data_IF_817121428442
#
_entry.id   IF_817121428442
#
_cell.length_a   1.000
_cell.length_b   1.000
_cell.length_c   1.000
_cell.angle_alpha   90.00
_cell.angle_beta   90.00
_cell.angle_gamma   90.00
#
_symmetry.space_group_name_H-M   'P 1'
#
loop_
_entity.id
_entity.type
_entity.pdbx_description
1 polymer ?
#
# COMPACT_ATOMS: atom_id res chain seq x y z
N UNK A 1 12.32 7.72 1.45
CA UNK A 1 10.66 7.43 0.87
C UNK A 1 9.89 6.98 2.40
N UNK A 2 8.88 8.20 2.35
CA UNK A 2 7.49 7.82 3.30
C UNK A 2 6.36 7.49 3.27
N UNK A 3 5.75 6.45 3.09
CA UNK A 3 4.24 6.32 3.04
C UNK A 3 3.77 7.01 4.41
N UNK A 4 2.39 8.03 3.77
CA UNK A 4 1.82 8.59 4.53
C UNK A 4 -0.05 8.05 4.62
N UNK A 5 -0.80 7.83 5.32
CA UNK A 5 -2.04 7.40 5.55
C UNK A 5 -3.02 8.06 5.22
N UNK A 6 -4.01 8.87 4.74
CA UNK A 6 -4.59 9.73 5.44
C UNK A 6 -6.54 9.16 5.26
N UNK A 7 -7.01 9.44 6.10
CA UNK A 7 -8.48 8.95 6.31
C UNK A 7 -9.70 10.28 6.67
N UNK A 8 -10.80 10.47 5.64
CA UNK A 8 -12.10 11.19 5.87
C UNK A 8 -11.83 11.59 7.36
N UNK A 9 -11.71 13.13 7.83
CA UNK A 9 -12.35 13.05 9.53
C UNK A 9 -11.26 12.93 10.15
N UNK A 10 -10.50 12.21 10.31
CA UNK A 10 -9.25 11.89 10.84
C UNK A 10 -8.81 13.14 11.42
N UNK A 11 -8.04 13.15 12.49
CA UNK A 11 -7.58 14.34 13.16
C UNK A 11 -5.88 14.40 12.87
N UNK A 12 -5.25 13.25 12.29
CA UNK A 12 -4.15 13.25 12.06
C UNK A 12 -3.71 11.96 10.74
N UNK A 13 -2.70 12.63 9.52
CA UNK A 13 -2.30 11.24 9.29
C UNK A 13 -1.70 10.18 9.73
N UNK A 14 -2.06 8.74 9.41
CA UNK A 14 -1.35 7.81 9.57
C UNK A 14 0.60 7.38 9.18
N UNK A 15 1.24 6.84 10.00
CA UNK A 15 2.30 7.38 9.34
C UNK A 15 3.09 5.30 9.92
N UNK A 16 2.69 4.27 8.63
CA UNK A 16 3.18 3.10 9.00
C UNK A 16 4.34 2.79 9.93
N UNK A 17 4.79 2.16 10.82
CA UNK A 17 6.30 1.44 11.35
C UNK A 17 7.39 1.88 10.62
N UNK A 18 8.64 2.21 10.14
CA UNK A 18 9.80 1.99 9.48
C UNK A 18 9.51 2.85 8.85
N UNK A 19 8.30 3.94 8.80
CA UNK A 19 7.90 5.13 7.74
C UNK A 19 7.18 4.72 6.43
N UNK A 20 6.93 3.52 7.08
CA UNK A 20 5.84 2.68 5.75
C UNK A 20 6.98 2.44 4.81
N UNK A 21 8.22 2.51 4.50
CA UNK A 21 9.65 2.39 3.18
C UNK A 21 9.07 0.99 3.13
N UNK A 22 8.68 -0.09 3.32
CA UNK A 22 8.82 -1.64 2.71
C UNK A 22 7.19 -1.86 2.10
N UNK A 23 6.43 -1.03 3.11
CA UNK A 23 5.05 -0.95 2.04
C UNK A 23 4.91 -0.08 0.77
N UNK A 24 5.59 1.09 0.57
CA UNK A 24 6.02 1.98 -0.44
C UNK A 24 6.32 1.21 -1.49
N UNK A 25 7.40 0.62 -0.92
CA UNK A 25 8.60 -0.22 -2.14
C UNK A 25 7.76 -1.19 -3.09
N UNK A 26 6.54 -2.21 -1.68
CA UNK A 26 6.33 -2.82 -2.45
C UNK A 26 4.75 -2.26 -3.77
N UNK A 27 4.19 -1.20 -3.22
CA UNK A 27 2.96 -1.04 -4.04
C UNK A 27 3.73 -0.29 -5.45
N UNK A 28 5.20 0.57 -5.54
CA UNK A 28 5.52 0.93 -6.74
C UNK A 28 5.91 -0.22 -7.40
N UNK A 29 6.88 -1.25 -6.73
CA UNK A 29 6.73 -2.17 -7.51
C UNK A 29 5.57 -3.33 -8.59
N UNK A 30 4.31 -3.32 -7.62
CA UNK A 30 2.81 -3.76 -7.46
C UNK A 30 2.62 -3.16 -8.65
N UNK A 31 2.16 -1.40 -9.22
CA UNK A 31 2.12 -1.13 -9.94
C UNK A 31 2.71 -0.99 -11.84
N UNK A 32 3.83 -1.90 -11.70
CA UNK A 32 4.70 -2.21 -12.12
C UNK A 32 4.66 -3.46 -12.88
N UNK A 33 3.57 -4.35 -12.19
CA UNK A 33 3.23 -5.30 -12.72
C UNK A 33 3.00 -5.63 -14.41
N UNK A 34 3.23 -6.59 -15.24
CA UNK A 34 3.40 -5.96 -16.65
C UNK A 34 4.08 -5.58 -17.66
N UNK A 35 4.98 -5.19 -17.10
CA UNK A 35 6.16 -4.37 -17.90
C UNK A 35 7.50 -5.33 -18.13
N UNK A 36 7.00 -6.47 -17.59
CA UNK A 36 8.34 -7.91 -18.12
C UNK A 36 9.57 -7.20 -17.05
N UNK A 37 9.33 -6.33 -16.22
CA UNK A 37 10.65 -6.68 -14.88
C UNK A 37 10.51 -7.91 -14.26
N UNK A 38 11.16 -8.42 -13.57
CA UNK A 38 11.87 -9.68 -12.85
C UNK A 38 11.69 -9.68 -11.25
N UNK A 39 11.69 -8.17 -10.81
CA UNK A 39 11.92 -8.10 -9.58
C UNK A 39 10.77 -8.71 -8.54
N UNK A 40 11.59 -9.45 -7.32
CA UNK A 40 10.94 -10.06 -6.46
C UNK A 40 9.59 -9.41 -6.05
N UNK A 41 9.10 -8.35 -5.71
CA UNK A 41 7.99 -7.67 -5.33
C UNK A 41 7.07 -7.67 -6.16
N UNK A 42 7.50 -7.51 -7.77
CA UNK A 42 6.79 -7.60 -8.88
C UNK A 42 5.68 -9.31 -8.84
N UNK A 43 6.86 -10.24 -9.12
CA UNK A 43 6.56 -11.50 -8.19
C UNK A 43 5.43 -12.23 -7.29
N UNK A 44 6.17 -11.51 -6.15
CA UNK A 44 4.75 -11.12 -5.18
C UNK A 44 3.50 -10.69 -5.63
N UNK A 45 3.54 -9.72 -5.83
CA UNK A 45 2.02 -8.81 -6.07
C UNK A 45 1.68 -9.87 -7.14
N UNK A 46 2.05 -10.86 -8.44
CA UNK A 46 1.46 -11.39 -8.75
C UNK A 46 1.03 -12.69 -8.11
N UNK A 47 1.88 -13.20 -7.21
CA UNK A 47 1.16 -14.24 -6.48
C UNK A 47 -0.20 -14.11 -6.08
N UNK A 48 -0.30 -13.01 -5.10
CA UNK A 48 -1.20 -12.36 -4.10
C UNK A 48 -2.53 -12.42 -4.98
N UNK A 49 -2.61 -11.31 -6.01
CA UNK A 49 -3.54 -10.99 -7.03
C UNK A 49 -4.21 -12.82 -7.48
N UNK A 50 -3.12 -13.44 -7.59
CA UNK A 50 -3.75 -15.11 -7.72
C UNK A 50 -4.19 -15.78 -6.96
N UNK A 51 -4.19 -14.65 -5.39
CA UNK A 51 -4.72 -15.77 -4.25
C UNK A 51 -5.90 -14.37 -4.01
N UNK A 52 -6.02 -13.36 -4.49
CA UNK A 52 -7.50 -12.51 -4.79
C UNK A 52 -7.27 -11.60 -3.92
N UNK A 53 -5.75 -11.44 -3.38
CA UNK A 53 -5.68 -9.75 -2.99
C UNK A 53 -6.35 -8.80 -4.00
N UNK A 54 -7.19 -7.97 -3.69
CA UNK A 54 -7.04 -6.83 -4.74
C UNK A 54 -5.85 -5.77 -4.17
N UNK A 55 -5.44 -5.86 -5.84
CA UNK A 55 -4.37 -5.04 -5.65
C UNK A 55 -4.42 -3.34 -6.05
N UNK A 56 -5.90 -3.32 -6.94
CA UNK A 56 -6.44 -1.84 -7.37
C UNK A 56 -6.65 -0.86 -5.92
N UNK A 57 -7.01 -1.35 -5.40
CA UNK A 57 -6.86 -0.32 -3.82
C UNK A 57 -5.11 -0.19 -3.75
N UNK A 58 -4.10 -1.12 -3.43
CA UNK A 58 -2.76 -1.44 -2.97
C UNK A 58 -2.48 -0.29 -3.75
N UNK A 59 -2.36 -0.04 -4.96
CA UNK A 59 -1.70 0.74 -6.26
C UNK A 59 -2.56 2.13 -6.29
N UNK A 60 -3.03 2.15 -5.96
CA UNK A 60 -4.16 3.63 -5.76
C UNK A 60 -2.92 4.70 -5.00
N UNK A 61 -2.26 5.36 -5.59
CA UNK A 61 -0.89 6.04 -4.48
C UNK A 61 -0.61 7.03 -5.31
N UNK A 62 -0.18 8.19 -5.14
CA UNK A 62 0.24 9.56 -5.82
C UNK A 62 1.70 10.02 -4.42
N UNK A 63 2.12 11.09 -5.10
CA UNK A 63 2.80 11.86 -4.38
C UNK A 63 2.38 12.53 -3.24
N UNK A 64 2.77 13.28 -2.11
CA UNK A 64 2.03 14.04 -1.36
C UNK A 64 1.80 15.90 -1.91
N UNK A 65 3.10 15.77 -2.63
CA UNK A 65 3.47 17.02 -3.06
C UNK A 65 3.06 17.77 -4.67
N UNK A 66 2.05 18.22 -4.68
CA UNK A 66 1.45 18.10 -5.97
C UNK A 66 2.55 19.32 -6.70
N UNK A 67 2.89 19.55 -7.91
CA UNK A 67 3.60 20.76 -8.54
C UNK A 67 3.20 21.07 -9.60
N UNK A 68 1.89 20.71 -9.96
CA UNK A 68 0.93 21.16 -11.16
C UNK A 68 -0.46 20.99 -10.86
N UNK A 69 -1.39 21.43 -11.83
CA UNK A 69 -2.65 21.24 -11.70
C UNK A 69 -2.60 19.41 -12.38
N UNK A 70 -2.11 19.26 -12.58
CA UNK A 70 -2.59 17.60 -13.09
C UNK A 70 -1.87 16.80 -12.06
N UNK A 71 -1.11 17.02 -11.13
CA UNK A 71 -0.65 16.37 -9.88
C UNK A 71 -1.84 16.71 -8.62
N UNK A 72 -2.67 18.01 -8.59
CA UNK A 72 -3.75 17.69 -8.04
C UNK A 72 -4.66 17.07 -8.07
N UNK A 73 -5.10 16.85 -9.27
CA UNK A 73 -6.12 15.94 -10.29
C UNK A 73 -6.13 14.46 -9.80
N UNK A 74 -4.49 13.94 -9.86
CA UNK A 74 -4.08 12.70 -9.62
C UNK A 74 -4.38 12.71 -8.21
N UNK A 75 -3.64 13.54 -7.30
CA UNK A 75 -3.95 13.69 -5.39
C UNK A 75 -5.04 13.40 -5.04
N UNK A 76 -6.54 13.86 -6.07
CA UNK A 76 -7.70 13.84 -5.64
C UNK A 76 -8.29 12.52 -6.15
N UNK A 77 -7.79 11.78 -7.04
CA UNK A 77 -7.93 10.41 -6.94
C UNK A 77 -7.56 9.34 -6.52
N UNK A 78 -6.31 10.13 -5.20
CA UNK A 78 -5.84 8.63 -4.27
C UNK A 78 -7.07 8.45 -3.39
N UNK A 79 -8.11 9.27 -3.34
CA UNK A 79 -8.75 9.58 -2.06
C UNK A 79 -10.29 8.12 -2.92
N UNK A 80 -9.98 7.16 -2.30
CA UNK A 80 -10.59 5.46 -2.36
C UNK A 80 -11.57 4.98 -1.09
N UNK A 81 -12.44 4.27 -1.29
CA UNK A 81 -13.32 3.92 -0.96
C UNK A 81 -11.89 3.04 1.13
N UNK A 82 -12.78 3.67 2.08
CA UNK A 82 -11.72 2.62 3.00
C UNK A 82 -11.83 2.01 3.48
N UNK A 83 -12.68 1.14 3.79
CA UNK A 83 -12.99 -0.04 4.02
C UNK A 83 -12.83 -1.24 3.03
N UNK A 84 -12.38 -0.99 1.74
CA UNK A 84 -11.58 -1.79 0.32
C UNK A 84 -10.22 -1.12 0.72
N UNK A 85 -9.90 -0.41 1.13
CA UNK A 85 -8.39 0.02 1.20
C UNK A 85 -8.07 -0.85 2.61
N UNK A 86 -8.38 -1.01 3.83
CA UNK A 86 -8.45 -1.83 4.88
C UNK A 86 -8.46 -2.99 4.45
N UNK A 87 -9.31 -3.84 3.85
CA UNK A 87 -9.43 -4.94 3.40
C UNK A 87 -8.26 -5.74 2.68
N UNK A 88 -7.79 -4.63 1.85
CA UNK A 88 -6.64 -5.24 0.95
C UNK A 88 -5.27 -5.12 1.71
N UNK A 89 -5.50 -4.58 2.79
CA UNK A 89 -3.97 -4.34 3.22
C UNK A 89 -3.80 -5.46 4.50
N UNK A 90 -5.01 -5.85 5.17
CA UNK A 90 -5.61 -7.09 5.42
C UNK A 90 -4.95 -8.76 4.60
N UNK A 91 -5.63 -8.34 3.80
CA UNK A 91 -5.32 -9.78 2.77
C UNK A 91 -3.82 -9.83 2.45
N UNK A 92 -3.11 -8.15 2.14
CA UNK A 92 -1.62 -8.52 1.81
C UNK A 92 -1.05 -9.66 3.15
N UNK A 93 -1.37 -8.25 4.52
CA UNK A 93 -0.73 -8.92 5.49
C UNK A 93 -0.49 -10.30 6.16
N UNK A 94 -1.94 -10.67 6.18
CA UNK A 94 -2.05 -12.29 6.08
C UNK A 94 -1.74 -13.26 4.86
N UNK A 95 -1.17 -12.74 3.83
CA UNK A 95 -0.94 -13.24 2.90
C UNK A 95 0.38 -13.92 3.49
N UNK A 96 0.83 -12.92 3.37
CA UNK A 96 2.60 -12.90 3.71
C UNK A 96 2.85 -13.29 5.44
N UNK A 97 1.90 -13.43 6.03
CA UNK A 97 2.26 -13.86 7.64
C UNK A 97 1.95 -15.85 7.36
N UNK A 98 0.87 -16.26 6.45
CA UNK A 98 0.46 -17.50 6.23
C UNK A 98 1.51 -18.09 4.97
N UNK A 99 1.94 -17.92 4.47
CA UNK A 99 3.09 -18.32 3.43
C UNK A 99 4.62 -17.82 3.65
N UNK A 100 5.00 -18.66 4.32
CA UNK A 100 6.73 -18.43 4.24
C UNK A 100 7.56 -18.45 2.76
N UNK A 101 6.59 -18.35 2.03
CA UNK A 101 7.04 -18.25 -0.02
C UNK A 101 6.78 -16.97 -0.25
N UNK A 102 6.17 -16.24 0.10
CA UNK A 102 5.37 -14.72 -0.17
C UNK A 102 6.40 -13.77 1.15
N UNK A 103 6.82 -14.26 2.22
CA UNK A 103 7.40 -13.88 3.27
C UNK A 103 8.86 -13.38 2.32
N UNK A 104 9.47 -14.97 2.21
CA UNK A 104 10.29 -14.99 1.57
C UNK A 104 10.98 -13.73 0.02
N UNK A 105 9.53 -13.81 -0.58
CA UNK A 105 10.15 -12.30 -1.95
C UNK A 105 9.88 -11.49 -0.72
N UNK A 106 9.04 -11.41 -0.09
CA UNK A 106 9.36 -9.77 0.21
C UNK A 106 10.94 -9.63 0.93
N UNK A 107 11.18 -10.13 1.61
CA UNK A 107 13.00 -9.99 2.46
C UNK A 107 13.58 -9.95 0.59
N UNK A 108 13.84 -10.78 -0.17
CA UNK A 108 14.43 -10.76 -0.97
C UNK A 108 14.36 -9.12 -1.74
N UNK A 109 13.19 -8.76 -1.96
CA UNK A 109 12.70 -7.51 -2.47
C UNK A 109 13.32 -6.35 -1.55
N UNK A 110 13.77 -6.46 -0.23
CA UNK A 110 13.93 -5.31 0.57
C UNK A 110 13.01 -4.79 1.61
N UNK A 111 11.96 -5.69 1.36
CA UNK A 111 10.48 -5.03 2.37
C UNK A 111 10.32 -6.11 3.24
N UNK A 112 10.89 -6.40 3.89
CA UNK A 112 10.75 -7.65 5.53
C UNK A 112 9.48 -7.32 6.07
N UNK A 113 9.76 -5.44 6.37
CA UNK A 113 8.95 -5.36 7.14
C UNK A 113 7.35 -4.98 6.72
N UNK A 114 6.86 -5.25 5.31
CA UNK A 114 6.05 -5.30 4.92
C UNK A 114 4.32 -5.66 4.71
N UNK A 115 4.33 -7.04 5.83
CA UNK A 115 3.20 -7.73 6.31
C UNK A 115 2.96 -6.59 8.14
N UNK A 116 4.26 -6.68 8.67
CA UNK A 116 3.92 -5.46 9.85
C UNK A 116 3.07 -3.81 9.73
N UNK A 117 3.75 -3.58 8.54
CA UNK A 117 3.24 -1.79 7.87
C UNK A 117 1.77 -2.35 7.27
N UNK A 118 1.86 -3.20 6.41
CA UNK A 118 0.49 -3.47 6.05
C UNK A 118 -0.66 -3.81 7.25
N UNK A 119 -0.48 -4.61 8.41
CA UNK A 119 -1.56 -5.10 9.27
C UNK A 119 -1.51 -3.52 10.29
N UNK A 120 -0.31 -2.81 10.14
CA UNK A 120 -0.72 -1.70 10.81
C UNK A 120 -1.90 -0.58 10.21
N UNK A 121 -1.70 -0.04 9.29
CA UNK A 121 -2.54 -0.15 8.03
C UNK A 121 -3.51 0.27 8.13
N UNK A 122 -4.04 -1.51 8.16
CA UNK A 122 -5.03 -2.29 7.94
C UNK A 122 -6.12 -1.42 9.68
N UNK A 123 -5.56 -1.90 10.51
CA UNK A 123 -6.07 -1.31 11.44
C UNK A 123 -6.56 0.32 11.79
N UNK A 124 -5.15 1.33 11.64
CA UNK A 124 -5.33 2.17 11.68
C UNK A 124 -6.61 2.60 10.92
N UNK A 125 -6.77 2.22 9.54
CA UNK A 125 -8.50 2.27 8.75
C UNK A 125 -9.49 1.84 9.43
N UNK A 126 -9.43 0.50 10.27
CA UNK A 126 -10.69 -0.13 10.40
C UNK A 126 -11.33 1.23 11.49
N UNK A 127 -10.23 1.56 12.25
CA UNK A 127 -10.64 2.52 13.81
C UNK A 127 -10.86 4.13 13.25
N UNK A 128 -10.64 4.68 12.02
CA UNK A 128 -10.39 5.47 11.66
C UNK A 128 -11.76 6.12 10.85
N UNK A 129 -12.38 7.52 11.01
CA UNK A 129 -13.69 7.89 11.00
C UNK A 129 -13.93 7.99 9.17
N UNK A 130 -14.99 8.85 8.50
CA UNK A 130 -15.03 8.55 7.19
C UNK A 130 -15.43 7.36 6.48
N UNK A 131 -15.82 7.85 5.20
CA UNK A 131 -15.95 6.40 4.04
C UNK A 131 -14.93 6.57 2.85
N UNK A 132 -14.18 7.63 3.12
CA UNK A 132 -12.46 7.61 2.41
C UNK A 132 -11.39 7.44 3.24
N UNK A 133 -10.30 7.40 2.51
CA UNK A 133 -9.03 7.32 2.63
C UNK A 133 -7.94 7.48 1.68
N UNK A 134 -6.84 7.50 1.62
CA UNK A 134 -5.67 8.11 0.26
C UNK A 134 -4.62 7.53 1.29
N UNK A 135 -3.43 7.11 0.23
CA UNK A 135 -2.10 6.53 0.37
C UNK A 135 -1.07 7.57 -0.42
N UNK A 136 -0.57 8.55 0.24
CA UNK A 136 0.67 9.29 -0.62
C UNK A 136 1.41 9.32 0.26
N UNK A 137 2.91 9.12 -1.03
CA UNK A 137 4.16 9.36 -0.34
C UNK A 137 5.21 10.40 -0.63
N UNK A 138 6.34 10.82 -0.49
CA UNK A 138 7.28 11.49 -0.53
C UNK A 138 8.90 10.73 -0.36
N UNK A 139 9.45 11.21 -1.50
CA UNK A 139 10.89 10.74 -1.99
C UNK A 139 11.72 11.11 -0.21
#
# INVERSE_FOLDING_TARGET
MRLTIEAEGAPAPFVPPGEGAALVAFISFAAMRGFGAVHPLIVLAEQLQDRGVRMGPLTTFYDEVAEDAEDREKLELAWQDREGLAEALEALAGALEADPGAAALARRGGAEGLAEQARAAAIFLRGAPGGRARMVYRL
#
